data_IF_048726919938
#
_entry.id   IF_048726919938
#
_cell.length_a   1.000
_cell.length_b   1.000
_cell.length_c   1.000
_cell.angle_alpha   90.00
_cell.angle_beta   90.00
_cell.angle_gamma   90.00
#
_symmetry.space_group_name_H-M   'P 1'
#
loop_
_entity.id
_entity.type
_entity.pdbx_description
1 polymer ?
#
# COMPACT_ATOMS: atom_id res chain seq x y z
N UNK A 1 -5.47 13.21 12.37
CA UNK A 1 -4.47 13.47 11.09
C UNK A 1 -5.46 14.79 10.59
N UNK A 2 -5.18 15.67 10.40
CA UNK A 2 -6.04 17.23 9.65
C UNK A 2 -6.67 16.99 8.67
N UNK A 3 -8.04 16.57 8.50
CA UNK A 3 -8.68 15.72 7.43
C UNK A 3 -8.94 17.00 5.62
N UNK A 4 -8.61 18.14 6.74
CA UNK A 4 -8.79 19.25 5.35
C UNK A 4 -7.69 19.39 4.55
N UNK A 5 -6.22 18.94 4.95
CA UNK A 5 -5.39 18.59 4.12
C UNK A 5 -4.37 17.60 3.49
N UNK A 6 -4.57 16.11 3.88
CA UNK A 6 -4.84 15.46 4.00
C UNK A 6 -5.50 14.53 3.62
N UNK A 7 -5.55 13.47 2.44
CA UNK A 7 -6.58 12.42 2.17
C UNK A 7 -5.61 10.89 2.55
N UNK A 8 -6.42 10.10 3.79
CA UNK A 8 -5.18 9.21 4.24
C UNK A 8 -5.49 7.99 3.26
N UNK A 9 -4.55 7.25 2.62
CA UNK A 9 -4.30 5.96 1.73
C UNK A 9 -3.62 5.24 2.73
N UNK A 10 -4.80 4.17 3.62
CA UNK A 10 -3.82 3.21 3.82
C UNK A 10 -3.25 2.08 2.84
N UNK A 11 -2.13 1.59 3.72
CA UNK A 11 -1.60 0.37 2.69
C UNK A 11 -1.13 -0.66 3.68
N UNK A 12 -1.84 -1.99 3.79
CA UNK A 12 -1.01 -3.18 4.61
C UNK A 12 -0.32 -3.77 3.57
N UNK A 13 0.91 -4.48 4.55
CA UNK A 13 1.61 -5.28 4.19
C UNK A 13 1.28 -6.63 4.98
N UNK A 14 1.04 -7.57 4.62
CA UNK A 14 1.00 -9.65 4.83
C UNK A 14 2.15 -9.49 5.81
N UNK A 15 1.63 -10.54 6.16
CA UNK A 15 2.96 -11.53 7.11
C UNK A 15 3.77 -11.73 6.35
N UNK A 16 3.71 -12.35 4.93
CA UNK A 16 4.51 -12.72 3.76
C UNK A 16 5.16 -11.64 3.36
N UNK A 17 4.71 -10.23 3.60
CA UNK A 17 5.98 -8.84 2.86
C UNK A 17 4.55 -8.43 1.68
N UNK A 18 3.46 -8.85 1.07
CA UNK A 18 2.73 -8.83 0.16
C UNK A 18 2.28 -7.49 0.34
N UNK A 19 2.12 -6.25 -0.19
CA UNK A 19 1.41 -5.20 0.11
C UNK A 19 -0.01 -5.71 -0.94
N UNK A 20 -1.01 -4.66 -0.08
CA UNK A 20 -2.61 -4.77 -0.62
C UNK A 20 -3.34 -3.50 -0.96
N UNK A 21 -4.64 -3.92 -1.26
CA UNK A 21 -4.93 -2.51 -1.68
C UNK A 21 -5.15 -1.67 -0.61
N UNK A 22 -5.82 0.24 -0.75
CA UNK A 22 -6.41 0.59 0.28
C UNK A 22 -7.32 0.09 1.22
N UNK A 23 -8.49 -0.40 -0.68
CA UNK A 23 -9.78 -1.10 0.47
C UNK A 23 -9.79 -2.35 1.10
N UNK A 24 -8.52 -2.96 0.54
CA UNK A 24 -8.07 -4.25 1.16
C UNK A 24 -7.54 -4.47 2.79
N UNK A 25 -7.11 -2.77 2.96
CA UNK A 25 -5.84 -2.43 3.79
C UNK A 25 -7.26 -1.84 4.83
N UNK A 26 -8.20 -1.02 4.58
CA UNK A 26 -9.48 -0.71 5.50
C UNK A 26 -9.84 -1.39 6.20
N UNK A 27 -10.45 -2.55 5.46
CA UNK A 27 -11.20 -3.79 5.51
C UNK A 27 -10.68 -4.92 6.54
N UNK A 28 -9.23 -4.82 6.47
CA UNK A 28 -8.51 -5.38 7.46
C UNK A 28 -8.26 -4.58 8.76
N UNK A 29 -8.20 -3.46 8.80
CA UNK A 29 -8.15 -2.47 10.40
C UNK A 29 -9.58 -2.81 10.71
N UNK A 30 -10.78 -2.52 10.09
CA UNK A 30 -11.84 -2.76 10.59
C UNK A 30 -12.15 -4.17 11.14
N UNK A 31 -11.38 -5.19 11.03
CA UNK A 31 -11.84 -6.97 10.88
C UNK A 31 -11.13 -7.47 11.59
N UNK A 32 -9.32 -6.75 11.90
CA UNK A 32 -8.63 -7.50 12.45
C UNK A 32 -7.88 -8.78 11.86
N UNK A 33 -8.57 -8.45 10.40
CA UNK A 33 -8.48 -9.91 9.56
C UNK A 33 -7.99 -9.38 7.99
N UNK A 34 -6.41 -9.70 8.11
CA UNK A 34 -5.79 -9.69 6.43
C UNK A 34 -6.53 -10.53 5.41
N UNK A 35 -7.80 -10.13 4.58
CA UNK A 35 -8.61 -10.79 3.42
C UNK A 35 -8.14 -10.11 2.39
N UNK A 36 -7.19 -9.84 1.37
CA UNK A 36 -6.73 -9.46 0.24
C UNK A 36 -5.91 -10.18 -1.00
N UNK A 37 -6.58 -10.61 -2.05
CA UNK A 37 -6.39 -11.17 -2.78
C UNK A 37 -5.11 -9.88 -4.06
N UNK A 38 -5.92 -8.62 -3.76
CA UNK A 38 -5.24 -7.90 -4.81
C UNK A 38 -3.62 -7.10 -4.24
N UNK A 39 -2.44 -7.50 -5.13
CA UNK A 39 -1.55 -6.93 -4.56
C UNK A 39 -1.28 -5.59 -5.29
N UNK A 40 -0.34 -4.65 -4.76
CA UNK A 40 0.00 -3.10 -4.71
C UNK A 40 1.37 -3.23 -4.79
N UNK A 41 1.73 -2.29 -5.37
CA UNK A 41 3.40 -1.67 -5.77
C UNK A 41 3.26 -0.17 -5.68
N UNK A 42 4.52 0.38 -5.47
CA UNK A 42 5.28 1.61 -5.15
C UNK A 42 5.79 1.68 -6.60
N UNK A 43 5.62 2.52 -7.57
CA UNK A 43 6.08 2.36 -8.72
C UNK A 43 7.24 3.96 -8.00
N UNK A 44 8.29 3.30 -8.32
CA UNK A 44 9.61 4.47 -8.02
C UNK A 44 10.00 5.39 -9.34
N UNK A 45 8.98 6.39 -10.13
CA UNK A 45 9.13 7.06 -11.18
C UNK A 45 9.47 8.00 -10.72
N UNK A 46 10.63 9.08 -11.10
CA UNK A 46 10.74 10.47 -10.78
C UNK A 46 9.63 11.88 -11.15
N UNK A 47 9.14 10.91 -11.73
CA UNK A 47 7.70 11.82 -12.54
C UNK A 47 6.60 11.96 -11.58
N UNK A 48 6.44 10.69 -10.86
CA UNK A 48 5.25 10.47 -9.92
C UNK A 48 5.41 9.37 -8.97
N UNK A 49 5.25 9.14 -7.86
CA UNK A 49 5.20 7.72 -7.20
C UNK A 49 3.77 7.60 -6.56
N UNK A 50 3.28 6.68 -7.62
CA UNK A 50 1.84 6.19 -7.38
C UNK A 50 1.74 4.66 -7.00
N UNK A 51 1.13 4.19 -6.46
CA UNK A 51 0.49 3.19 -6.48
C UNK A 51 -0.52 2.32 -7.46
N UNK A 52 -0.13 1.23 -7.38
CA UNK A 52 -0.49 0.44 -8.70
C UNK A 52 -1.11 -0.62 -8.47
N UNK A 53 -2.12 -1.42 -9.08
CA UNK A 53 -2.36 -2.72 -8.95
C UNK A 53 -1.50 -3.71 -9.72
N UNK A 54 -1.42 -4.91 -9.25
CA UNK A 54 -0.65 -5.77 -10.19
C UNK A 54 -1.30 -6.99 -10.42
N UNK A 55 -1.77 -8.43 -11.37
CA UNK A 55 -2.35 -9.34 -11.33
C UNK A 55 -1.49 -10.28 -10.74
N UNK A 56 -1.93 -11.65 -10.69
CA UNK A 56 -0.67 -12.26 -9.95
C UNK A 56 -0.15 -13.30 -10.71
N UNK A 57 0.07 -12.49 -11.81
CA UNK A 57 1.47 -12.96 -12.65
C UNK A 57 2.32 -12.09 -12.62
N UNK A 58 1.98 -10.66 -11.82
CA UNK A 58 3.48 -9.34 -11.38
C UNK A 58 2.75 -8.68 -12.71
N UNK A 59 1.84 -8.27 -13.62
CA UNK A 59 1.58 -7.48 -14.75
C UNK A 59 0.92 -6.48 -14.18
N UNK A 60 0.97 -5.19 -14.49
CA UNK A 60 0.22 -4.29 -14.61
C UNK A 60 -1.39 -4.35 -14.88
N UNK A 61 -2.28 -4.43 -13.93
CA UNK A 61 -3.39 -4.70 -14.46
C UNK A 61 -3.67 -3.56 -15.19
N UNK A 62 -4.43 -3.64 -16.61
CA UNK A 62 -4.93 -2.72 -17.63
C UNK A 62 -5.94 -1.71 -17.07
N UNK A 63 -6.39 -1.76 -15.83
CA UNK A 63 -7.42 -0.61 -15.48
C UNK A 63 -6.74 -0.47 -14.13
N UNK A 64 -5.78 -0.15 -13.61
CA UNK A 64 -4.73 -0.24 -12.23
C UNK A 64 -5.20 1.56 -12.15
N UNK A 65 -5.85 2.18 -10.98
CA UNK A 65 -5.56 2.90 -10.87
C UNK A 65 -4.18 3.59 -10.29
N UNK A 66 -3.88 4.68 -10.79
CA UNK A 66 -2.62 4.85 -10.10
C UNK A 66 -3.22 6.17 -8.87
N UNK A 67 -2.73 5.74 -8.06
CA UNK A 67 -3.25 6.64 -6.55
C UNK A 67 -1.84 7.38 -6.62
N UNK A 68 -1.96 8.70 -6.46
CA UNK A 68 -0.29 9.40 -6.22
C UNK A 68 -0.32 9.60 -4.47
N UNK A 69 1.26 9.31 -4.48
CA UNK A 69 1.27 9.32 -3.06
C UNK A 69 2.51 10.61 -2.46
N UNK A 70 2.31 12.16 -1.60
CA UNK A 70 3.04 12.71 -1.41
C UNK A 70 4.23 12.94 -0.33
N UNK A 71 3.57 12.13 0.67
CA UNK A 71 4.27 11.10 1.87
C UNK A 71 3.64 10.04 2.20
N UNK A 72 4.90 9.30 2.57
CA UNK A 72 4.28 8.34 3.33
C UNK A 72 4.93 8.18 4.90
N UNK A 73 4.28 7.89 5.65
CA UNK A 73 4.28 7.22 7.26
C UNK A 73 4.38 5.96 7.56
N UNK A 74 5.87 5.45 7.54
CA UNK A 74 5.05 3.59 7.49
C UNK A 74 4.93 3.96 9.37
N UNK A 75 4.12 2.63 9.11
CA UNK A 75 3.93 1.97 10.99
C UNK A 75 4.18 0.57 11.03
N UNK A 76 5.66 0.33 10.87
CA UNK A 76 5.63 -1.11 10.52
C UNK A 76 6.37 -2.18 11.97
N UNK A 77 6.14 -3.09 12.29
CA UNK A 77 6.60 -3.50 13.29
C UNK A 77 8.04 -4.90 13.23
N UNK A 78 9.06 -5.01 13.55
CA UNK A 78 10.03 -6.45 13.26
C UNK A 78 10.51 -5.61 12.46
N UNK A 79 11.38 -6.89 12.35
CA UNK A 79 12.37 -6.60 11.47
C UNK A 79 12.53 -5.93 9.57
N UNK A 80 13.17 -5.36 9.49
CA UNK A 80 13.03 -4.49 8.04
C UNK A 80 12.05 -3.75 8.54
N UNK A 81 11.29 -3.05 9.39
CA UNK A 81 10.44 -1.99 9.55
C UNK A 81 11.07 -0.82 10.76
N UNK A 82 11.73 -1.07 11.59
CA UNK A 82 12.38 -0.18 13.03
C UNK A 82 13.57 -0.58 12.14
N UNK A 83 14.19 -0.93 11.47
CA UNK A 83 15.52 -1.12 11.29
C UNK A 83 16.38 -0.17 10.04
N UNK A 84 15.59 0.42 9.29
CA UNK A 84 15.70 1.47 8.60
C UNK A 84 16.23 0.97 7.00
N UNK A 85 15.53 -0.78 6.83
CA UNK A 85 15.96 -1.13 5.33
C UNK A 85 15.38 -1.06 4.22
N UNK A 86 13.43 -0.01 5.34
CA UNK A 86 12.49 0.75 4.42
C UNK A 86 13.29 1.54 3.33
#
# INVERSE_FOLDING_TARGET
IDKDKYTVVPIGITKEGRWISPQDSELALQSGKIKGKSTVILLNDPSGRALVRIDNNQRLEKSSTLERLDVIFPVLHGPYGEDGTI
#
